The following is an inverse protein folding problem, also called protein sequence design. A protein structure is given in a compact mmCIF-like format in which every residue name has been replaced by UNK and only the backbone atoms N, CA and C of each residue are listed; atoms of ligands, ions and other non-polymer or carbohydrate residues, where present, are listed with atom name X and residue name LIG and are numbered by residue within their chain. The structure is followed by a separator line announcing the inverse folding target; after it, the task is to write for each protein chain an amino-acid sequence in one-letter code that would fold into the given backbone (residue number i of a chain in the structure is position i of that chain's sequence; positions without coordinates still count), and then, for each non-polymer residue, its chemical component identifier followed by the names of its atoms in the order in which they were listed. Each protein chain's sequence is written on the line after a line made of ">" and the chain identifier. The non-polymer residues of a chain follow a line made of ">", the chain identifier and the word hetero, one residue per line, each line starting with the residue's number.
data_IF_878909825329
#
_entry.id   IF_878909825329
#
_cell.length_a   1.000
_cell.length_b   1.000
_cell.length_c   1.000
_cell.angle_alpha   90.00
_cell.angle_beta   90.00
_cell.angle_gamma   90.00
#
_symmetry.space_group_name_H-M   'P 1'
#
loop_
_entity.id
_entity.type
_entity.pdbx_description
1 polymer ?
#
# COMPACT_ATOMS: atom_id res chain seq x y z
N UNK A 1 -27.90 -33.24 -36.94
CA UNK A 1 -26.60 -33.78 -37.69
C UNK A 1 -26.62 -33.05 -39.35
N UNK A 2 -25.60 -33.16 -39.96
CA UNK A 2 -26.32 -33.25 -41.69
C UNK A 2 -26.63 -31.82 -42.04
N UNK A 3 -25.42 -30.74 -42.40
CA UNK A 3 -26.17 -30.22 -43.94
C UNK A 3 -25.45 -31.53 -44.83
N UNK A 4 -24.34 -30.67 -45.89
CA UNK A 4 -24.48 -29.64 -46.76
C UNK A 4 -24.54 -28.70 -47.96
N UNK A 5 -23.73 -27.61 -48.01
CA UNK A 5 -24.23 -27.69 -49.77
C UNK A 5 -24.84 -27.47 -51.18
N UNK A 6 -24.81 -26.34 -52.30
CA UNK A 6 -23.71 -25.18 -52.48
C UNK A 6 -24.14 -24.63 -54.07
N UNK A 7 -23.45 -23.28 -53.92
CA UNK A 7 -23.28 -23.19 -55.71
C UNK A 7 -24.74 -22.04 -55.88
N UNK A 8 -24.33 -21.31 -56.73
CA UNK A 8 -22.88 -20.19 -56.89
C UNK A 8 -23.65 -18.96 -57.71
N UNK A 9 -22.44 -17.94 -58.31
CA UNK A 9 -22.69 -16.94 -59.26
C UNK A 9 -23.51 -15.44 -58.61
N UNK A 10 -23.12 -14.40 -59.09
CA UNK A 10 -21.79 -13.46 -59.44
C UNK A 10 -21.44 -12.55 -59.84
N UNK A 11 -20.40 -11.97 -59.89
CA UNK A 11 -19.33 -10.37 -60.79
C UNK A 11 -20.19 -9.44 -60.11
N UNK A 12 -19.84 -8.17 -60.54
CA UNK A 12 -18.07 -7.19 -60.73
C UNK A 12 -18.18 -6.21 -60.49
N UNK A 13 -17.48 -5.23 -59.27
CA UNK A 13 -15.80 -4.98 -59.95
C UNK A 13 -15.41 -3.85 -58.51
N UNK A 14 -14.43 -3.39 -58.46
CA UNK A 14 -13.32 -2.98 -58.72
C UNK A 14 -13.75 -1.49 -59.13
N UNK A 15 -13.02 -0.91 -59.10
CA UNK A 15 -11.57 0.09 -59.28
C UNK A 15 -10.72 0.29 -57.58
N UNK A 16 -9.49 -0.04 -57.31
CA UNK A 16 -8.36 0.50 -58.30
C UNK A 16 -8.15 1.68 -58.29
N UNK A 17 -6.57 2.71 -58.26
CA UNK A 17 -5.56 2.08 -57.00
C UNK A 17 -4.39 2.99 -58.15
N UNK A 18 -3.32 3.21 -56.89
CA UNK A 18 -1.75 3.89 -56.36
C UNK A 18 -2.07 5.58 -56.19
N UNK A 19 -1.21 5.89 -56.13
CA UNK A 19 0.40 5.61 -55.37
C UNK A 19 1.64 6.45 -54.78
N UNK A 20 2.57 6.06 -54.06
CA UNK A 20 3.89 6.44 -54.07
C UNK A 20 4.58 7.56 -54.10
N UNK A 21 4.90 8.30 -52.98
CA UNK A 21 6.43 8.54 -53.20
C UNK A 21 7.20 8.54 -51.89
N UNK A 22 8.77 8.32 -51.59
CA UNK A 22 9.20 9.08 -50.58
C UNK A 22 9.90 10.67 -51.09
N UNK A 23 10.40 11.51 -50.06
CA UNK A 23 11.71 12.11 -49.99
C UNK A 23 12.07 12.82 -48.55
N UNK A 24 13.51 12.61 -48.85
CA UNK A 24 14.26 12.29 -48.04
C UNK A 24 14.59 14.30 -47.69
N UNK A 25 15.10 15.03 -46.51
CA UNK A 25 15.79 16.11 -46.45
C UNK A 25 16.51 16.42 -45.59
N UNK A 26 18.13 16.49 -45.55
CA UNK A 26 19.19 16.18 -43.99
C UNK A 26 19.39 17.91 -44.31
N UNK A 27 19.58 18.57 -43.87
CA UNK A 27 20.52 19.68 -43.09
C UNK A 27 21.34 19.63 -42.08
N UNK A 28 22.72 19.54 -42.19
CA UNK A 28 23.91 19.64 -41.65
C UNK A 28 24.45 21.16 -41.64
N UNK A 29 25.20 21.76 -40.65
CA UNK A 29 26.01 22.49 -40.17
C UNK A 29 26.71 22.09 -38.66
N UNK A 30 28.25 22.22 -38.74
CA UNK A 30 29.19 21.54 -37.99
C UNK A 30 30.75 22.75 -37.48
N UNK A 31 31.25 21.59 -36.81
CA UNK A 31 32.51 22.93 -36.16
C UNK A 31 32.47 23.20 -34.64
N UNK A 32 32.99 23.08 -33.55
CA UNK A 32 34.67 22.86 -33.84
C UNK A 32 35.15 22.19 -32.54
N UNK A 33 36.02 22.38 -32.76
CA UNK A 33 36.97 21.52 -31.56
C UNK A 33 38.10 22.36 -30.60
N UNK A 34 38.48 21.94 -29.22
CA UNK A 34 39.64 22.49 -28.44
C UNK A 34 39.54 23.70 -27.25
N UNK A 35 39.67 23.60 -26.37
CA UNK A 35 40.63 23.14 -25.38
C UNK A 35 40.43 23.96 -24.36
N UNK A 36 41.35 23.12 -22.90
CA UNK A 36 41.88 24.20 -21.90
C UNK A 36 41.55 24.93 -20.85
N UNK A 37 41.44 24.88 -19.99
CA UNK A 37 41.85 25.53 -19.08
C UNK A 37 41.50 26.65 -18.02
N UNK A 38 41.17 26.39 -16.66
CA UNK A 38 41.47 27.01 -15.10
C UNK A 38 40.93 28.15 -14.93
N UNK A 39 40.76 27.99 -13.95
CA UNK A 39 39.87 29.72 -12.83
C UNK A 39 38.67 30.11 -13.11
N UNK A 40 38.01 30.31 -12.40
CA UNK A 40 38.34 30.34 -10.21
C UNK A 40 37.13 30.87 -9.94
N UNK A 41 36.23 30.53 -8.35
CA UNK A 41 35.82 31.16 -7.53
C UNK A 41 34.26 31.57 -7.69
N UNK A 42 33.25 31.67 -7.18
CA UNK A 42 31.98 31.96 -6.69
C UNK A 42 31.50 31.04 -5.99
N UNK A 43 30.86 31.12 -4.96
CA UNK A 43 29.92 30.02 -3.92
C UNK A 43 28.50 30.78 -4.46
N UNK A 44 27.78 29.63 -4.35
CA UNK A 44 26.08 29.50 -3.82
C UNK A 44 25.50 28.30 -3.10
N UNK A 45 25.48 28.58 -1.86
CA UNK A 45 25.04 27.20 -1.42
C UNK A 45 23.33 27.54 -1.20
N UNK A 46 22.65 26.15 -1.66
CA UNK A 46 21.44 26.27 -1.74
C UNK A 46 20.96 24.14 -0.80
N UNK A 47 20.81 24.70 0.79
CA UNK A 47 20.83 23.96 1.14
C UNK A 47 20.12 22.17 1.11
N UNK A 48 20.85 21.01 0.50
CA UNK A 48 19.77 19.57 0.73
C UNK A 48 19.50 19.73 2.25
N UNK A 49 17.95 19.66 2.31
CA UNK A 49 17.22 19.24 3.66
C UNK A 49 17.03 18.08 3.49
N UNK A 50 17.73 17.40 3.60
CA UNK A 50 17.12 15.75 3.53
C UNK A 50 16.98 15.33 5.40
N UNK A 51 16.03 15.28 5.89
CA UNK A 51 15.71 15.41 7.07
C UNK A 51 14.59 14.24 7.53
N UNK A 52 14.72 12.91 7.00
CA UNK A 52 14.18 11.30 7.53
C UNK A 52 15.58 11.24 8.44
N UNK A 53 15.50 11.26 9.62
CA UNK A 53 16.35 10.46 10.49
C UNK A 53 16.39 9.14 10.76
N UNK A 54 17.30 8.81 10.45
CA UNK A 54 17.23 7.13 10.11
C UNK A 54 17.43 6.66 12.05
N UNK A 55 16.25 6.40 12.64
CA UNK A 55 16.67 6.36 14.20
C UNK A 55 16.92 4.59 13.86
N UNK A 56 18.10 4.40 14.12
CA UNK A 56 18.68 3.21 14.10
C UNK A 56 18.33 2.05 14.74
N UNK A 57 17.26 1.48 14.65
CA UNK A 57 16.88 0.21 15.33
C UNK A 57 17.59 -0.95 14.61
N UNK A 58 17.33 -2.00 14.97
CA UNK A 58 18.32 -3.29 14.38
C UNK A 58 17.58 -3.78 12.73
N UNK A 59 17.06 -3.05 12.36
CA UNK A 59 16.13 -3.50 11.19
C UNK A 59 16.98 -4.67 10.23
N UNK A 60 16.56 -5.75 9.57
CA UNK A 60 16.63 -6.66 8.73
C UNK A 60 16.28 -5.88 7.60
N UNK A 61 17.17 -5.63 6.88
CA UNK A 61 17.12 -4.57 5.63
C UNK A 61 16.07 -4.94 4.65
N UNK A 62 14.85 -3.92 4.36
CA UNK A 62 13.63 -4.48 4.01
C UNK A 62 14.27 -3.79 2.59
N UNK A 63 14.45 -4.73 1.49
CA UNK A 63 14.32 -4.16 -0.04
C UNK A 63 13.00 -3.81 -1.04
N UNK A 64 13.10 -3.18 -1.57
CA UNK A 64 11.49 -2.88 -2.50
C UNK A 64 12.29 -2.99 -4.17
N UNK A 65 11.93 -4.03 -5.25
CA UNK A 65 12.35 -4.06 -6.34
C UNK A 65 11.20 -2.67 -7.31
N UNK A 66 12.55 -1.98 -8.05
CA UNK A 66 12.07 -0.73 -8.32
C UNK A 66 12.49 -0.57 -10.03
N UNK A 67 12.86 -1.79 -10.81
CA UNK A 67 13.49 -2.51 -11.88
C UNK A 67 12.09 -3.17 -12.91
N UNK A 68 10.89 -3.42 -12.19
CA UNK A 68 10.31 -4.33 -12.99
C UNK A 68 10.46 -5.20 -12.91
N UNK A 69 10.00 -5.71 -14.28
CA UNK A 69 10.11 -7.55 -14.55
C UNK A 69 10.64 -7.63 -15.93
N UNK A 70 11.57 -8.71 -16.13
CA UNK A 70 12.57 -9.30 -15.19
C UNK A 70 13.21 -8.51 -14.13
N UNK A 71 13.49 -8.98 -13.62
CA UNK A 71 14.36 -8.71 -11.89
C UNK A 71 15.52 -7.97 -12.63
N UNK A 72 15.81 -6.68 -12.26
CA UNK A 72 17.54 -6.71 -12.66
C UNK A 72 18.30 -7.71 -11.91
N UNK A 73 19.81 -7.72 -12.46
CA UNK A 73 20.48 -8.49 -11.69
C UNK A 73 21.16 -7.72 -10.27
N UNK A 74 21.16 -6.13 -9.90
CA UNK A 74 21.57 -6.01 -9.05
C UNK A 74 20.35 -5.98 -7.58
N UNK A 75 19.48 -5.84 -8.14
CA UNK A 75 18.12 -6.55 -6.88
C UNK A 75 18.30 -7.86 -6.73
N UNK A 76 18.39 -8.86 -8.49
CA UNK A 76 18.54 -9.78 -8.14
C UNK A 76 19.29 -10.96 -7.01
N UNK A 77 20.63 -9.83 -7.21
CA UNK A 77 21.93 -10.63 -6.72
C UNK A 77 22.12 -10.33 -4.70
N UNK A 78 21.32 -8.85 -4.65
CA UNK A 78 20.93 -8.35 -3.40
C UNK A 78 20.08 -9.00 -2.71
N UNK A 79 18.71 -9.65 -3.44
CA UNK A 79 17.70 -10.67 -2.57
C UNK A 79 18.65 -12.02 -2.13
N UNK A 80 19.47 -12.32 -2.95
CA UNK A 80 19.91 -13.52 -2.55
C UNK A 80 21.10 -13.76 -1.34
N UNK A 81 21.73 -12.51 -1.71
CA UNK A 81 22.98 -11.79 -0.24
C UNK A 81 22.15 -12.17 0.60
N UNK A 82 20.61 -11.80 0.82
CA UNK A 82 19.94 -11.35 2.15
C UNK A 82 19.67 -12.46 2.30
N UNK A 83 18.95 -13.67 1.47
CA UNK A 83 18.70 -14.51 1.74
C UNK A 83 19.95 -15.51 2.30
N UNK A 84 20.90 -15.58 1.58
CA UNK A 84 22.44 -16.46 2.55
C UNK A 84 22.87 -15.55 4.09
N UNK A 85 22.03 -14.34 4.55
CA UNK A 85 22.62 -14.20 5.52
C UNK A 85 21.37 -14.51 6.61
N UNK A 86 20.33 -14.62 6.35
CA UNK A 86 19.21 -14.62 7.54
C UNK A 86 18.40 -16.51 7.63
N UNK A 87 19.00 -17.29 6.79
CA UNK A 87 18.71 -18.32 6.35
C UNK A 87 19.82 -19.16 7.26
N UNK A 88 19.38 -20.45 8.10
CA UNK A 88 20.56 -20.60 8.81
C UNK A 88 21.34 -21.61 8.22
N UNK A 89 20.73 -22.12 6.62
CA UNK A 89 21.62 -23.22 5.77
C UNK A 89 22.45 -22.49 4.81
N UNK A 90 22.76 -21.03 4.52
CA UNK A 90 22.43 -19.80 4.38
C UNK A 90 22.94 -20.09 2.68
N UNK A 91 23.85 -20.30 2.58
CA UNK A 91 24.76 -20.64 0.91
C UNK A 91 24.53 -21.48 0.88
N UNK A 92 24.97 -22.91 1.81
CA UNK A 92 23.83 -24.34 0.85
C UNK A 92 22.20 -24.10 0.12
N UNK A 93 21.34 -23.58 0.70
CA UNK A 93 20.50 -23.80 0.64
C UNK A 93 20.34 -22.95 -0.78
N UNK A 94 21.26 -21.60 -1.03
CA UNK A 94 21.22 -20.72 -1.99
C UNK A 94 21.77 -21.53 -3.18
N UNK A 95 22.90 -21.79 -3.06
CA UNK A 95 22.99 -22.91 -4.10
C UNK A 95 22.07 -24.32 -4.81
N UNK A 96 21.85 -24.40 -3.51
CA UNK A 96 20.62 -25.55 -4.04
C UNK A 96 19.73 -25.29 -4.70
N UNK A 97 19.03 -24.00 -5.17
CA UNK A 97 17.95 -23.60 -6.09
C UNK A 97 18.63 -22.81 -6.99
N UNK A 98 20.02 -22.22 -6.80
CA UNK A 98 20.41 -21.27 -7.73
C UNK A 98 20.88 -22.12 -8.91
N UNK A 99 21.66 -22.92 -8.75
CA UNK A 99 22.30 -24.04 -9.62
C UNK A 99 21.40 -25.14 -9.64
N UNK A 100 20.08 -25.29 -9.33
CA UNK A 100 19.58 -26.36 -9.81
C UNK A 100 19.07 -26.56 -11.33
N UNK A 101 19.56 -27.81 -12.28
CA UNK A 101 19.25 -27.91 -13.96
C UNK A 101 17.72 -27.86 -14.06
N UNK A 102 17.06 -28.31 -12.86
CA UNK A 102 15.05 -28.31 -12.52
C UNK A 102 14.66 -27.92 -11.60
N UNK A 103 13.58 -26.79 -11.65
CA UNK A 103 13.11 -26.48 -10.64
C UNK A 103 11.32 -26.60 -10.58
N UNK A 104 10.83 -27.12 -9.60
CA UNK A 104 8.90 -26.99 -10.35
C UNK A 104 8.54 -26.02 -10.46
N UNK A 105 8.29 -26.09 -12.08
CA UNK A 105 7.23 -24.91 -12.15
C UNK A 105 6.21 -24.82 -11.26
N UNK A 106 5.99 -23.51 -10.65
CA UNK A 106 4.90 -23.49 -9.71
C UNK A 106 3.62 -23.26 -10.67
N UNK A 107 2.61 -23.66 -10.07
CA UNK A 107 1.30 -23.41 -10.93
C UNK A 107 1.08 -22.00 -10.83
N UNK A 108 0.63 -21.24 -12.15
CA UNK A 108 -0.05 -20.29 -11.62
C UNK A 108 -1.50 -20.39 -11.20
N UNK A 109 -1.87 -19.87 -10.10
CA UNK A 109 -3.46 -19.47 -9.43
C UNK A 109 -4.10 -18.77 -10.69
N UNK A 110 -5.50 -19.30 -11.16
CA UNK A 110 -6.24 -19.01 -11.67
C UNK A 110 -6.12 -17.26 -11.26
N UNK A 111 -6.83 -16.29 -12.18
CA UNK A 111 -7.66 -14.82 -11.00
C UNK A 111 -9.18 -15.41 -11.32
N UNK A 112 -9.66 -15.23 -9.99
CA UNK A 112 -11.34 -14.99 -9.61
C UNK A 112 -12.19 -14.27 -10.30
N UNK A 113 -13.17 -15.15 -10.73
CA UNK A 113 -14.19 -14.43 -12.12
C UNK A 113 -15.38 -14.38 -11.03
N UNK A 114 -16.08 -13.56 -10.62
CA UNK A 114 -17.28 -13.05 -10.33
C UNK A 114 -18.39 -13.42 -11.11
N UNK A 115 -19.34 -14.17 -10.55
CA UNK A 115 -20.51 -14.85 -10.97
C UNK A 115 -21.82 -14.71 -10.36
N UNK A 116 -22.43 -14.00 -11.11
CA UNK A 116 -24.08 -13.72 -10.51
C UNK A 116 -24.54 -14.47 -9.50
N UNK A 117 -24.04 -15.95 -9.99
CA UNK A 117 -24.56 -16.90 -8.71
C UNK A 117 -23.80 -17.00 -7.48
N UNK A 118 -22.88 -16.39 -7.19
CA UNK A 118 -22.06 -16.36 -6.17
C UNK A 118 -22.40 -15.42 -5.11
N UNK A 119 -22.59 -15.34 -3.71
CA UNK A 119 -22.60 -14.69 -2.02
C UNK A 119 -21.36 -13.47 -2.40
N UNK A 120 -21.48 -12.65 -1.98
CA UNK A 120 -20.08 -11.88 -1.59
C UNK A 120 -19.86 -12.30 -0.41
N UNK A 121 -20.25 -13.04 0.70
CA UNK A 121 -19.20 -14.00 1.51
C UNK A 121 -18.04 -14.93 0.07
N UNK A 122 -18.66 -15.50 -0.39
CA UNK A 122 -18.00 -16.67 -0.98
C UNK A 122 -17.41 -16.04 -2.31
N UNK A 123 -17.38 -14.89 -2.61
CA UNK A 123 -16.49 -13.79 -3.27
C UNK A 123 -15.73 -13.55 -2.76
N UNK A 124 -15.33 -12.79 -1.47
CA UNK A 124 -14.48 -12.33 -0.65
C UNK A 124 -13.50 -13.29 -0.25
N UNK A 125 -14.20 -14.99 0.04
CA UNK A 125 -13.59 -15.82 0.28
C UNK A 125 -12.89 -16.68 -0.94
N UNK A 126 -13.61 -16.44 -2.36
CA UNK A 126 -12.17 -16.96 -4.01
C UNK A 126 -11.78 -15.80 -4.11
N UNK A 127 -11.49 -14.51 -3.97
CA UNK A 127 -10.58 -13.38 -3.51
C UNK A 127 -9.23 -13.76 -2.63
N UNK A 128 -9.58 -13.97 -1.47
CA UNK A 128 -8.47 -14.46 -0.07
C UNK A 128 -8.06 -15.23 -0.38
N UNK A 129 -8.72 -16.43 -0.92
CA UNK A 129 -7.75 -18.12 -1.52
C UNK A 129 -6.82 -17.40 -2.68
N UNK A 130 -7.25 -16.58 -3.69
CA UNK A 130 -6.05 -16.05 -4.71
C UNK A 130 -4.76 -15.28 -4.31
N UNK A 131 -5.00 -14.46 -3.29
CA UNK A 131 -3.77 -13.94 -2.44
C UNK A 131 -3.35 -15.03 -1.70
N UNK A 132 -3.96 -15.97 -0.91
CA UNK A 132 -2.90 -17.13 -0.27
C UNK A 132 -2.59 -17.98 -1.37
N UNK A 133 -3.42 -17.99 -2.60
CA UNK A 133 -2.12 -18.83 -3.06
C UNK A 133 -1.13 -18.31 -4.36
N UNK A 134 -1.12 -16.53 -3.76
CA UNK A 134 0.02 -15.96 -4.73
C UNK A 134 1.26 -16.44 -2.96
N UNK A 135 0.60 -16.43 -2.11
CA UNK A 135 2.07 -17.39 -0.82
C UNK A 135 2.13 -15.07 -0.33
N UNK A 136 2.71 -15.37 1.14
CA UNK A 136 3.13 -13.91 1.53
C UNK A 136 4.25 -14.68 1.25
N UNK A 137 5.08 -13.43 0.72
CA UNK A 137 6.36 -12.68 0.69
C UNK A 137 7.53 -12.93 1.70
N UNK A 138 8.09 -13.78 1.76
CA UNK A 138 9.38 -14.18 3.28
C UNK A 138 11.18 -13.92 2.32
N UNK A 139 10.98 -13.39 1.16
CA UNK A 139 12.41 -13.46 0.54
C UNK A 139 12.84 -12.47 1.21
N UNK A 140 12.54 -11.17 1.82
CA UNK A 140 13.37 -10.03 1.90
C UNK A 140 13.22 -8.91 0.89
N UNK A 141 12.66 -9.33 0.02
CA UNK A 141 12.49 -8.34 -1.26
C UNK A 141 11.01 -8.25 -1.83
N UNK A 142 10.67 -7.09 -1.41
CA UNK A 142 8.90 -7.02 -1.80
C UNK A 142 9.33 -6.90 -3.31
N UNK A 143 8.44 -7.55 -4.14
CA UNK A 143 8.52 -7.52 -5.68
C UNK A 143 7.71 -6.27 -6.33
N UNK A 144 6.90 -5.67 -6.11
CA UNK A 144 5.74 -4.78 -6.75
C UNK A 144 5.90 -3.84 -5.76
N UNK A 145 6.30 -2.27 -6.04
CA UNK A 145 6.35 -1.07 -5.80
C UNK A 145 5.18 -0.26 -5.28
N UNK A 146 4.76 -0.62 -4.15
CA UNK A 146 3.52 0.57 -3.47
C UNK A 146 4.01 2.04 -3.17
N UNK A 147 3.71 3.48 -3.50
CA UNK A 147 4.07 4.52 -3.14
C UNK A 147 2.41 4.97 -3.25
N UNK A 148 2.36 4.82 -1.63
CA UNK A 148 0.94 5.09 -1.16
C UNK A 148 0.03 6.74 -1.67
N UNK A 149 1.31 7.43 -1.79
CA UNK A 149 0.94 8.63 -2.69
C UNK A 149 0.19 8.73 -3.92
N UNK A 150 0.29 7.70 -5.07
CA UNK A 150 0.14 7.43 -6.35
C UNK A 150 -1.52 7.71 -6.25
N UNK A 151 -2.39 8.38 -7.59
CA UNK A 151 -3.65 8.22 -7.86
C UNK A 151 -3.86 6.64 -7.94
N UNK A 152 -5.32 6.32 -7.57
CA UNK A 152 -5.73 5.23 -7.37
C UNK A 152 -5.77 4.21 -8.89
N UNK A 153 -5.93 5.21 -9.97
CA UNK A 153 -5.50 4.53 -11.21
C UNK A 153 -4.26 4.03 -11.26
N UNK A 154 -3.12 4.06 -10.85
CA UNK A 154 -1.82 3.99 -10.77
C UNK A 154 -1.93 2.75 -10.02
N UNK A 155 -2.44 2.74 -9.17
CA UNK A 155 -2.78 1.50 -7.90
C UNK A 155 -3.15 0.31 -8.68
N UNK A 156 -4.04 0.85 -9.88
CA UNK A 156 -4.84 -0.40 -9.94
C UNK A 156 -3.84 -0.79 -11.64
N UNK A 157 -2.76 -0.34 -12.01
CA UNK A 157 -1.99 -0.61 -12.92
C UNK A 157 -0.94 -1.81 -12.26
N UNK A 158 -0.08 -1.52 -11.29
CA UNK A 158 0.58 -2.35 -10.33
C UNK A 158 -0.40 -3.76 -9.94
N UNK A 159 -2.08 -3.26 -9.84
CA UNK A 159 -2.50 -4.73 -9.34
C UNK A 159 -2.83 -5.55 -10.61
N UNK A 160 -2.86 -5.35 -11.82
CA UNK A 160 -2.60 -5.99 -12.88
C UNK A 160 -1.14 -6.32 -13.25
N UNK A 161 -0.32 -6.03 -12.47
CA UNK A 161 1.21 -6.38 -12.78
C UNK A 161 1.56 -7.74 -11.80
N UNK A 162 0.92 -7.48 -10.55
CA UNK A 162 0.66 -8.55 -9.82
C UNK A 162 -0.24 -9.90 -10.31
N UNK A 163 -1.33 -9.36 -10.70
CA UNK A 163 -1.95 -10.85 -11.10
C UNK A 163 -1.14 -11.22 -12.58
N UNK A 164 -0.51 -10.57 -13.21
CA UNK A 164 0.37 -11.07 -14.90
C UNK A 164 1.63 -11.63 -14.04
N UNK A 165 2.03 -11.44 -13.09
CA UNK A 165 3.66 -11.79 -12.68
C UNK A 165 3.73 -13.44 -11.74
N UNK A 166 2.82 -12.78 -11.00
CA UNK A 166 1.87 -13.82 -9.84
C UNK A 166 2.82 -14.42 -8.63
N UNK A 167 3.62 -13.51 -8.51
CA UNK A 167 4.67 -13.53 -7.46
C UNK A 167 4.13 -13.42 -5.98
N UNK A 168 4.38 -13.75 -4.61
CA UNK A 168 4.38 -13.70 -3.80
C UNK A 168 4.35 -12.07 -3.19
N UNK A 169 3.10 -11.88 -2.41
CA UNK A 169 3.21 -10.46 -1.67
C UNK A 169 2.92 -10.54 -0.09
N UNK A 170 2.94 -9.42 0.13
CA UNK A 170 3.10 -8.40 1.57
C UNK A 170 1.62 -7.56 1.83
N UNK A 171 1.30 -7.81 2.92
CA UNK A 171 0.01 -6.75 3.60
C UNK A 171 -0.30 -5.78 2.55
N UNK A 172 0.64 -4.75 2.49
CA UNK A 172 0.62 -3.57 1.09
C UNK A 172 -0.36 -4.01 -0.04
N UNK A 173 0.33 -4.68 -0.35
CA UNK A 173 0.37 -5.18 -2.17
C UNK A 173 -0.98 -6.06 -1.84
N UNK A 174 -1.31 -7.04 -0.87
CA UNK A 174 -2.90 -7.65 -1.33
C UNK A 174 -3.93 -6.47 -0.84
N UNK A 175 -3.88 -5.29 0.08
CA UNK A 175 -4.03 -4.23 0.26
C UNK A 175 -4.95 -3.57 -1.24
N UNK A 176 -4.03 -3.51 -2.03
CA UNK A 176 -4.21 -2.99 -3.60
C UNK A 176 -4.57 -4.03 -4.93
N UNK A 177 -4.29 -4.91 -4.47
CA UNK A 177 -4.93 -6.48 -5.19
C UNK A 177 -6.80 -6.59 -4.71
N UNK A 178 -6.45 -6.21 -3.35
CA UNK A 178 -7.91 -6.70 -3.20
C UNK A 178 -8.71 -5.41 -3.16
N UNK A 179 -8.39 -4.16 -3.08
CA UNK A 179 -9.06 -3.04 -4.29
C UNK A 179 -9.38 -3.56 -5.60
N UNK A 180 -8.40 -3.89 -6.06
CA UNK A 180 -8.71 -4.34 -7.79
C UNK A 180 -9.80 -5.04 -8.21
N UNK A 181 -9.75 -6.26 -6.98
CA UNK A 181 -10.31 -7.48 -7.78
C UNK A 181 -12.54 -7.19 -6.92
N UNK A 182 -12.18 -6.48 -6.31
CA UNK A 182 -13.27 -5.91 -5.49
C UNK A 182 -14.18 -4.66 -6.07
N UNK A 183 -13.58 -4.14 -7.15
CA UNK A 183 -13.85 -2.62 -7.77
C UNK A 183 -15.08 -2.83 -8.51
N UNK A 184 -15.78 -4.02 -9.21
CA UNK A 184 -17.33 -4.39 -9.58
C UNK A 184 -18.40 -4.25 -8.92
N UNK A 185 -17.63 -4.66 -7.61
CA UNK A 185 -18.90 -5.70 -6.16
C UNK A 185 -19.05 -4.03 -5.53
N UNK A 186 -20.32 -3.19 -5.92
CA UNK A 186 -20.54 -1.91 -5.59
C UNK A 186 -20.94 -2.29 -4.66
N UNK A 187 -21.89 -3.01 -3.82
CA UNK A 187 -22.11 -3.39 -2.34
C UNK A 187 -21.33 -3.68 -1.74
N UNK A 188 -20.04 -3.69 -1.94
CA UNK A 188 -19.39 -3.30 -0.73
C UNK A 188 -17.98 -2.25 -0.65
N UNK A 189 -18.61 -1.52 0.64
CA UNK A 189 -17.53 -0.35 0.74
C UNK A 189 -15.83 -0.79 1.34
N UNK A 190 -15.24 -0.25 1.10
CA UNK A 190 -13.81 -1.09 1.19
C UNK A 190 -13.04 0.40 1.66
N UNK A 191 -12.01 0.08 2.99
CA UNK A 191 -11.71 1.23 3.24
C UNK A 191 -9.62 0.47 3.71
N UNK A 192 -8.86 1.02 4.10
CA UNK A 192 -7.74 0.55 4.64
C UNK A 192 -7.63 0.87 6.28
N UNK A 193 -7.28 -0.63 6.86
CA UNK A 193 -7.09 -0.55 8.50
C UNK A 193 -5.79 -0.71 8.29
N UNK A 194 -5.09 0.20 9.00
CA UNK A 194 -3.70 -0.29 9.80
C UNK A 194 -3.31 0.10 10.94
N UNK A 195 -2.19 -0.58 11.32
CA UNK A 195 -1.83 -0.98 12.68
C UNK A 195 -0.14 -0.35 12.76
N UNK A 196 0.15 0.14 14.05
CA UNK A 196 1.36 0.41 14.18
C UNK A 196 1.19 -0.31 15.43
N UNK A 197 1.82 -1.10 15.93
CA UNK A 197 2.42 -2.29 17.04
C UNK A 197 3.51 -2.18 17.76
N UNK A 198 3.69 -2.66 18.88
CA UNK A 198 5.50 -2.79 18.91
C UNK A 198 5.68 -4.16 19.71
N UNK A 199 6.48 -4.76 19.82
CA UNK A 199 7.23 -6.12 20.20
C UNK A 199 8.72 -5.87 20.49
N UNK A 200 9.36 -6.27 21.70
CA UNK A 200 10.60 -6.52 21.96
C UNK A 200 11.14 -5.02 21.67
N UNK A 201 10.64 -4.01 22.04
CA UNK A 201 11.43 -2.70 21.89
C UNK A 201 11.14 -2.03 20.17
N UNK A 202 11.30 -3.16 19.20
CA UNK A 202 10.87 -2.59 17.77
C UNK A 202 9.62 -2.34 17.50
N UNK A 203 9.39 -1.22 16.71
CA UNK A 203 8.00 -0.76 15.69
C UNK A 203 7.86 -1.99 14.41
N UNK A 204 6.33 -2.48 14.45
CA UNK A 204 5.82 -3.27 13.07
C UNK A 204 5.09 -2.05 12.82
N UNK A 205 4.75 -2.53 11.48
CA UNK A 205 3.53 -1.34 10.47
C UNK A 205 2.92 -2.86 9.88
N UNK A 206 1.61 -2.97 9.73
CA UNK A 206 0.51 -3.53 9.29
C UNK A 206 -0.35 -3.01 8.48
N UNK A 207 -1.11 -3.48 7.54
CA UNK A 207 -2.49 -3.09 6.98
C UNK A 207 -3.39 -4.63 6.36
N UNK A 208 -4.42 -4.21 6.52
CA UNK A 208 -5.77 -4.71 5.74
C UNK A 208 -6.20 -4.32 5.35
N UNK A 209 -7.37 -4.53 4.13
CA UNK A 209 -8.35 -4.06 3.77
C UNK A 209 -10.10 -4.19 4.51
N UNK A 210 -10.26 -3.50 5.16
CA UNK A 210 -11.97 -3.24 5.49
C UNK A 210 -12.58 -3.62 4.88
N UNK A 211 -13.50 -4.21 4.71
CA UNK A 211 -14.84 -4.54 3.96
C UNK A 211 -16.24 -4.12 5.28
N UNK A 212 -16.75 -3.78 4.06
CA UNK A 212 -18.08 -3.39 5.21
C UNK A 212 -19.23 -3.58 3.59
N UNK A 213 -20.49 -4.86 3.98
CA UNK A 213 -21.51 -4.88 3.50
C UNK A 213 -22.57 -5.72 4.19
N UNK A 214 -23.77 -4.87 3.96
CA UNK A 214 -25.69 -5.36 4.04
C UNK A 214 -25.17 -5.28 6.21
N UNK A 215 -24.79 -4.66 6.85
CA UNK A 215 -24.60 -3.72 8.00
C UNK A 215 -23.46 -5.20 8.93
N UNK A 216 -22.34 -5.76 7.98
CA UNK A 216 -20.96 -6.24 8.71
C UNK A 216 -20.07 -5.59 8.00
N UNK A 217 -19.02 -6.04 9.15
CA UNK A 217 -17.57 -5.79 8.59
C UNK A 217 -17.07 -7.02 8.95
N UNK A 218 -15.67 -7.07 8.03
CA UNK A 218 -14.88 -8.26 7.73
C UNK A 218 -13.53 -7.57 7.43
N UNK A 219 -12.93 -8.29 6.82
CA UNK A 219 -11.28 -8.09 5.91
C UNK A 219 -10.85 -8.70 4.97
N UNK A 220 -9.83 -8.18 4.14
CA UNK A 220 -9.40 -9.14 3.03
C UNK A 220 -7.50 -8.60 3.39
N UNK A 221 -6.76 -9.36 3.31
CA UNK A 221 -5.09 -8.93 3.44
C UNK A 221 -4.11 -10.13 3.09
N UNK A 222 -3.19 -9.54 3.53
CA UNK A 222 -1.83 -10.81 3.71
C UNK A 222 -0.91 -10.40 4.79
N UNK A 223 -0.60 -11.48 5.75
CA UNK A 223 -0.12 -11.77 7.22
C UNK A 223 0.99 -12.85 7.31
N UNK A 224 1.95 -12.71 7.79
CA UNK A 224 2.98 -13.96 8.28
C UNK A 224 1.86 -14.97 9.10
N UNK A 225 0.96 -14.32 10.23
CA UNK A 225 -0.13 -14.64 10.91
C UNK A 225 -1.70 -15.07 10.50
N UNK A 226 -2.27 -16.07 10.36
CA UNK A 226 -3.46 -16.35 9.78
C UNK A 226 -4.43 -15.46 10.23
N UNK A 227 -4.30 -15.26 11.45
CA UNK A 227 -5.66 -14.09 12.05
C UNK A 227 -5.31 -12.65 12.55
N UNK A 228 -4.56 -12.58 11.60
CA UNK A 228 -3.98 -11.13 10.91
C UNK A 228 -3.89 -11.00 9.86
N UNK A 229 -5.31 -11.09 9.23
CA UNK A 229 -5.25 -11.46 7.51
C UNK A 229 -6.67 -11.03 7.32
N UNK A 230 -7.59 -12.13 6.71
CA UNK A 230 -8.48 -12.23 6.51
C UNK A 230 -10.23 -11.95 8.14
N UNK A 231 -11.17 -11.95 7.81
CA UNK A 231 -12.25 -11.88 8.84
C UNK A 231 -13.33 -12.00 7.94
N UNK A 232 -14.54 -13.03 8.38
CA UNK A 232 -15.34 -12.98 7.63
C UNK A 232 -16.45 -11.97 7.68
N UNK A 233 -17.49 -11.79 6.77
CA UNK A 233 -18.79 -10.60 6.96
C UNK A 233 -19.72 -10.76 8.27
N UNK A 234 -18.74 -11.01 9.29
CA UNK A 234 -19.32 -11.26 11.11
C UNK A 234 -19.41 -10.45 12.17
N UNK A 235 -18.49 -9.50 11.92
CA UNK A 235 -18.84 -8.19 13.15
C UNK A 235 -19.94 -7.45 12.43
N UNK A 236 -20.83 -6.66 14.04
CA UNK A 236 -21.78 -5.52 13.77
C UNK A 236 -20.87 -4.32 13.54
N UNK A 237 -19.92 -4.09 14.14
CA UNK A 237 -19.62 -2.63 14.49
C UNK A 237 -17.95 -2.56 14.29
N UNK A 238 -17.53 -1.28 14.23
CA UNK A 238 -15.79 -1.18 13.37
C UNK A 238 -15.31 -1.53 15.08
N UNK A 239 -15.96 -1.23 15.74
CA UNK A 239 -14.83 -1.36 16.99
C UNK A 239 -14.72 -3.20 17.35
N UNK A 240 -15.54 -3.68 17.31
CA UNK A 240 -15.93 -5.08 17.04
C UNK A 240 -14.55 -5.82 16.45
N UNK A 241 -14.60 -5.46 14.77
CA UNK A 241 -13.54 -6.06 13.98
C UNK A 241 -12.26 -5.21 14.78
N UNK A 242 -11.61 -3.98 14.87
CA UNK A 242 -10.34 -3.29 15.58
C UNK A 242 -10.13 -3.76 16.85
N UNK A 243 -10.96 -4.29 17.21
CA UNK A 243 -10.86 -5.14 19.03
C UNK A 243 -10.45 -6.25 18.60
N UNK A 244 -11.27 -7.27 17.55
CA UNK A 244 -10.82 -8.64 17.36
C UNK A 244 -9.45 -8.86 17.05
N UNK A 245 -8.55 -7.65 15.59
CA UNK A 245 -7.43 -7.78 15.83
C UNK A 245 -5.85 -6.99 16.68
N UNK A 246 -6.64 -6.30 17.67
CA UNK A 246 -6.01 -5.94 18.74
C UNK A 246 -5.39 -7.48 19.62
N UNK A 247 -6.36 -7.85 19.62
CA UNK A 247 -6.65 -9.40 20.99
C UNK A 247 -5.98 -10.46 20.05
N UNK A 248 -5.89 -10.43 19.07
CA UNK A 248 -5.46 -11.21 17.83
C UNK A 248 -3.70 -10.78 17.80
N UNK A 249 -3.16 -9.14 18.05
CA UNK A 249 -1.81 -8.72 18.14
C UNK A 249 -1.39 -9.36 19.32
N UNK A 250 -2.15 -9.46 20.55
CA UNK A 250 -2.12 -9.78 22.16
C UNK A 250 -1.48 -10.91 21.90
N UNK A 251 -2.22 -12.49 21.79
CA UNK A 251 -1.60 -13.61 20.92
C UNK A 251 0.19 -13.71 20.81
N UNK A 252 0.36 -13.01 19.99
CA UNK A 252 1.84 -12.61 20.11
C UNK A 252 2.77 -11.81 20.32
N UNK A 253 2.78 -11.36 21.82
CA UNK A 253 3.05 -10.53 22.33
C UNK A 253 3.34 -9.04 21.88
N UNK A 254 2.72 -8.69 20.78
CA UNK A 254 2.63 -7.28 20.13
C UNK A 254 1.62 -6.21 21.07
N UNK A 255 1.86 -5.18 21.66
CA UNK A 255 1.13 -4.13 22.36
C UNK A 255 0.80 -3.49 21.40
N UNK A 256 -0.49 -2.62 21.11
CA UNK A 256 -0.97 -1.63 20.39
C UNK A 256 -0.85 -0.29 20.29
N UNK A 257 0.09 0.32 19.78
CA UNK A 257 0.12 1.90 19.32
C UNK A 257 -0.45 2.61 18.58
N UNK A 258 -1.02 2.45 17.59
CA UNK A 258 -1.76 3.51 16.93
C UNK A 258 -2.58 2.73 15.55
N UNK A 259 -3.83 2.87 15.35
CA UNK A 259 -5.10 2.07 15.05
C UNK A 259 -4.93 3.74 14.09
N UNK A 260 -4.94 3.40 12.53
CA UNK A 260 -5.52 4.37 11.42
C UNK A 260 -6.62 3.90 10.42
N UNK A 261 -7.56 4.12 10.03
CA UNK A 261 -9.00 3.79 9.44
C UNK A 261 -8.78 5.05 8.16
N UNK A 262 -9.10 4.62 7.09
CA UNK A 262 -8.65 5.19 5.61
C UNK A 262 -10.49 5.50 5.29
N UNK A 263 -10.68 6.12 4.35
CA UNK A 263 -12.13 6.37 3.55
C UNK A 263 -12.13 5.42 2.57
N UNK A 264 -13.52 4.83 2.55
CA UNK A 264 -14.34 4.16 1.19
C UNK A 264 -13.06 4.50 -0.07
N UNK A 265 -12.52 3.49 -0.39
CA UNK A 265 -12.06 3.60 -1.95
C UNK A 265 -13.20 3.67 -2.92
N UNK A 266 -13.16 4.68 -4.08
CA UNK A 266 -14.12 4.86 -4.78
C UNK A 266 -13.85 3.16 -6.11
N UNK A 267 -15.40 2.81 -6.43
CA UNK A 267 -15.45 1.62 -7.25
C UNK A 267 -14.73 1.91 -8.76
N UNK A 268 -14.94 3.38 -9.03
CA UNK A 268 -14.25 3.57 -10.47
C UNK A 268 -12.65 3.17 -10.33
N UNK A 269 -11.99 2.43 -11.26
CA UNK A 269 -10.67 2.51 -10.95
C UNK A 269 -9.69 3.86 -11.50
N UNK A 270 -10.47 4.51 -12.76
CA UNK A 270 -10.16 5.74 -13.01
C UNK A 270 -9.99 6.83 -12.52
N UNK A 271 -9.92 6.61 -11.21
CA UNK A 271 -9.93 8.21 -10.21
C UNK A 271 -8.56 8.34 -10.17
N UNK A 272 -8.18 9.85 -10.51
CA UNK A 272 -7.00 10.21 -9.94
C UNK A 272 -6.73 10.64 -8.64
N UNK A 273 -7.53 10.74 -7.66
CA UNK A 273 -7.52 10.41 -6.11
C UNK A 273 -6.37 9.33 -5.50
N UNK A 274 -5.64 9.38 -4.57
CA UNK A 274 -5.20 8.55 -3.80
C UNK A 274 -6.06 8.08 -2.93
N UNK A 275 -5.42 7.13 -2.64
CA UNK A 275 -6.57 6.52 -0.99
C UNK A 275 -5.99 7.33 0.28
N UNK A 276 -7.06 7.78 0.67
CA UNK A 276 -7.11 7.95 2.19
C UNK A 276 -6.53 6.97 2.82
N UNK A 277 -5.60 6.87 3.49
CA UNK A 277 -5.01 5.80 4.44
C UNK A 277 -5.01 6.15 6.39
N UNK A 278 -5.41 7.27 6.58
CA UNK A 278 -4.79 7.88 7.67
C UNK A 278 -6.23 8.89 8.37
N UNK A 279 -7.15 9.00 7.40
CA UNK A 279 -8.29 10.11 7.94
C UNK A 279 -8.72 10.12 9.63
N UNK A 280 -9.18 8.76 10.57
CA UNK A 280 -8.76 8.14 11.68
C UNK A 280 -7.82 8.04 12.36
N UNK A 281 -6.87 8.78 13.44
CA UNK A 281 -5.82 7.97 14.12
C UNK A 281 -5.55 7.95 15.49
N UNK A 282 -6.37 7.36 15.60
CA UNK A 282 -6.38 6.63 17.31
C UNK A 282 -5.12 6.08 17.91
N UNK A 283 -4.73 6.52 19.12
CA UNK A 283 -3.66 6.61 20.07
C UNK A 283 -3.82 5.68 21.04
N UNK A 284 -3.59 4.01 21.07
CA UNK A 284 -4.47 2.73 21.79
C UNK A 284 -3.35 3.14 23.13
N UNK A 285 -2.12 3.72 23.44
CA UNK A 285 -1.72 3.71 23.86
C UNK A 285 -2.33 5.04 25.57
N UNK A 286 -2.72 5.62 25.03
CA UNK A 286 -3.21 7.48 25.02
C UNK A 286 -5.04 7.34 25.62
N UNK A 287 -5.87 6.32 25.17
CA UNK A 287 -7.07 6.02 25.34
C UNK A 287 -7.69 5.12 26.16
N UNK A 288 -8.99 5.21 26.87
CA UNK A 288 -9.52 3.49 26.95
C UNK A 288 -10.08 3.05 25.88
N UNK A 289 -10.08 1.94 26.24
CA UNK A 289 -10.70 0.94 25.04
C UNK A 289 -12.45 1.08 24.86
N UNK A 290 -13.42 1.75 25.92
CA UNK A 290 -14.52 2.82 25.56
C UNK A 290 -14.60 3.82 24.57
N UNK A 291 -13.35 4.85 24.99
CA UNK A 291 -13.14 6.32 23.93
C UNK A 291 -13.04 5.84 22.35
N UNK A 292 -12.17 5.04 22.63
CA UNK A 292 -11.62 4.34 21.26
C UNK A 292 -12.93 3.60 20.44
N UNK A 293 -13.76 2.80 21.32
CA UNK A 293 -15.00 2.51 20.80
C UNK A 293 -15.77 3.50 19.93
N UNK A 294 -16.01 4.83 21.30
CA UNK A 294 -16.67 5.66 20.69
C UNK A 294 -16.76 6.41 19.04
N UNK A 295 -14.92 6.57 19.09
CA UNK A 295 -14.90 7.53 18.11
C UNK A 295 -14.27 6.25 16.66
N UNK A 296 -14.27 5.17 17.41
CA UNK A 296 -14.21 4.01 15.64
C UNK A 296 -15.99 4.14 15.06
N UNK A 297 -16.41 3.58 16.03
CA UNK A 297 -17.83 4.10 15.90
C UNK A 297 -19.12 5.70 15.11
N UNK A 298 -17.78 6.14 15.71
CA UNK A 298 -18.91 7.58 15.02
C UNK A 298 -17.99 7.86 13.61
N UNK A 299 -16.58 6.86 13.35
CA UNK A 299 -16.12 7.14 11.65
C UNK A 299 -17.01 6.37 10.96
N UNK A 300 -17.37 5.30 12.09
CA UNK A 300 -18.03 3.95 11.18
C UNK A 300 -19.25 4.31 10.76
N UNK A 301 -20.29 5.28 11.50
CA UNK A 301 -21.58 6.10 11.22
C UNK A 301 -21.35 7.19 10.04
N UNK A 302 -20.24 7.92 10.36
CA UNK A 302 -19.69 9.35 9.59
C UNK A 302 -19.31 8.38 8.03
N UNK A 303 -18.53 7.57 7.85
CA UNK A 303 -18.69 6.73 6.08
C UNK A 303 -19.83 6.63 5.86
N UNK A 304 -20.73 5.51 7.04
CA UNK A 304 -21.87 5.07 6.16
C UNK A 304 -23.15 6.32 5.68
N UNK A 305 -23.13 7.12 6.45
CA UNK A 305 -23.64 8.37 6.08
C UNK A 305 -23.29 9.13 5.37
N UNK A 306 -21.87 9.10 4.37
CA UNK A 306 -21.30 10.01 3.53
C UNK A 306 -21.18 11.55 3.68
N UNK A 307 -21.09 11.90 5.24
CA UNK A 307 -20.96 12.99 6.00
C UNK A 307 -19.22 13.21 5.54
N UNK A 308 -18.22 12.27 5.08
CA UNK A 308 -16.96 12.83 5.62
C UNK A 308 -17.09 13.04 4.05
N UNK A 309 -16.54 14.45 3.75
CA UNK A 309 -16.23 14.91 2.52
C UNK A 309 -14.64 13.52 1.92
N UNK A 310 -15.37 13.45 0.51
CA UNK A 310 -13.77 12.57 -0.32
C UNK A 310 -12.55 12.48 -0.43
N UNK A 311 -12.63 13.96 -0.51
CA UNK A 311 -11.00 14.32 -0.50
C UNK A 311 -10.85 15.19 0.23
N UNK A 312 -9.46 15.44 0.42
CA UNK A 312 -8.19 16.64 0.88
C UNK A 312 -8.86 18.29 0.20
N UNK A 313 -9.32 18.10 -1.05
CA UNK A 313 -9.59 19.00 -1.52
C UNK A 313 -11.05 19.43 -1.83
N UNK A 314 -11.98 18.56 -1.29
CA UNK A 314 -13.81 18.78 -0.53
C UNK A 314 -13.49 19.18 0.62
N UNK A 315 -12.75 18.83 1.54
CA UNK A 315 -12.45 19.11 2.96
C UNK A 315 -12.12 20.87 2.46
N UNK A 316 -11.14 21.13 2.08
CA UNK A 316 -10.60 22.84 1.76
C UNK A 316 -11.97 23.14 1.44
N UNK A 317 -12.60 23.01 0.13
CA UNK A 317 -13.57 23.41 -0.30
C UNK A 317 -14.98 23.92 0.14
N UNK A 318 -15.16 22.60 1.17
CA UNK A 318 -16.08 23.04 2.49
C UNK A 318 -15.74 23.88 3.39
N UNK A 319 -14.19 23.90 4.07
CA UNK A 319 -14.33 24.69 5.04
C UNK A 319 -14.39 26.34 4.29
N UNK A 320 -14.15 26.55 3.15
CA UNK A 320 -14.00 28.26 2.57
C UNK A 320 -15.40 28.13 1.98
N UNK A 321 -16.52 27.41 1.66
CA UNK A 321 -17.93 27.36 1.92
C UNK A 321 -18.36 27.95 3.65
N UNK A 322 -18.01 27.31 4.23
CA UNK A 322 -18.06 27.24 5.87
C UNK A 322 -17.83 28.58 5.95
N UNK A 323 -16.21 29.20 5.75
CA UNK A 323 -15.81 30.30 6.17
C UNK A 323 -16.70 31.73 5.55
N UNK A 324 -16.80 31.52 4.00
CA UNK A 324 -17.77 32.19 3.20
C UNK A 324 -19.36 32.65 4.36
N UNK A 325 -19.43 31.48 4.49
CA UNK A 325 -21.09 31.42 5.16
C UNK A 325 -21.13 32.66 6.66
N UNK A 326 -20.05 32.23 7.05
CA UNK A 326 -19.30 32.52 8.92
C UNK A 326 -19.00 34.51 8.55
N UNK A 327 -18.28 34.67 7.54
CA UNK A 327 -17.94 35.92 7.42
C UNK A 327 -18.79 37.14 7.75
N UNK A 328 -18.97 37.92 9.16
CA UNK A 328 -19.51 39.20 9.33
C UNK A 328 -19.59 40.10 8.49
N UNK A 329 -20.34 41.15 8.05
CA UNK A 329 -20.39 42.80 7.48
C UNK A 329 -18.86 43.13 8.39
N UNK A 330 -18.04 43.37 8.40
CA UNK A 330 -16.80 44.22 8.82
C UNK A 330 -17.09 45.64 9.44
N UNK A 331 -17.28 46.40 10.38
CA UNK A 331 -16.96 47.37 10.83
C UNK A 331 -15.42 48.18 10.62
N UNK A 332 -15.11 48.94 10.44
CA UNK A 332 -13.06 49.26 10.23
C UNK A 332 -12.56 49.26 11.82
N UNK A 333 -11.16 49.84 11.54
CA UNK A 333 -10.35 49.49 12.91
C UNK A 333 -10.00 50.69 13.65
N UNK A 334 -10.25 50.19 15.21
CA UNK A 334 -9.49 50.83 16.11
C UNK A 334 -9.28 49.66 17.28
N UNK A 335 -8.07 49.41 17.83
CA UNK A 335 -6.24 50.41 18.18
C UNK A 335 -5.57 50.05 19.11
N UNK A 336 -4.45 49.76 19.14
CA UNK A 336 -3.33 49.93 20.02
C UNK A 336 -3.14 48.50 20.54
N UNK A 337 -1.71 49.25 21.88
CA UNK A 337 -0.82 48.20 22.44
C UNK A 337 -1.76 47.63 23.29
N UNK A 338 -1.03 46.68 24.68
CA UNK A 338 0.60 46.58 25.00
C UNK A 338 0.76 45.01 25.27
N UNK A 339 2.06 44.69 25.87
CA UNK A 339 2.89 43.77 26.50
C UNK A 339 3.31 44.12 27.78
N UNK A 340 3.28 43.09 28.76
CA UNK A 340 5.11 42.79 29.06
C UNK A 340 5.58 41.53 29.27
N UNK A 341 6.90 41.71 30.24
CA UNK A 341 7.12 39.92 29.73
C UNK A 341 6.61 39.61 31.69
N UNK A 342 6.85 38.70 32.51
CA UNK A 342 7.77 37.73 32.28
C UNK A 342 7.93 36.63 33.54
N UNK A 343 8.40 35.63 33.76
CA UNK A 343 9.72 34.76 33.30
C UNK A 343 9.73 33.21 33.53
N UNK A 344 10.44 32.49 34.26
CA UNK A 344 10.30 31.10 34.72
C UNK A 344 11.88 31.20 35.74
N UNK A 345 12.33 29.74 36.21
CA UNK A 345 12.31 28.46 35.84
C UNK A 345 12.27 27.53 37.12
N UNK A 346 11.86 26.33 37.07
CA UNK A 346 12.28 25.60 38.45
C UNK A 346 12.64 24.02 37.91
N UNK A 347 13.15 23.65 38.99
CA UNK A 347 13.55 21.87 38.57
C UNK A 347 13.21 20.48 38.80
N UNK A 348 14.21 19.32 37.91
CA UNK A 348 13.75 18.00 38.07
C UNK A 348 14.14 17.84 39.31
N UNK A 349 13.93 16.48 39.56
CA UNK A 349 15.44 15.47 39.94
C UNK A 349 14.42 14.25 39.49
N UNK A 350 15.08 13.36 38.37
CA UNK A 350 15.76 11.80 38.71
C UNK A 350 15.04 11.19 39.20
N UNK A 351 14.89 9.81 38.04
CA UNK A 351 14.94 8.11 38.69
C UNK A 351 15.88 7.22 37.93
N UNK A 352 15.99 5.99 38.44
CA UNK A 352 17.08 5.42 38.06
C UNK A 352 16.84 4.29 37.05
N UNK A 353 18.13 4.02 36.71
CA UNK A 353 18.52 3.14 35.51
C UNK A 353 18.67 1.69 35.67
N UNK A 354 17.49 0.81 35.33
CA UNK A 354 17.89 -0.64 35.20
C UNK A 354 17.35 -1.41 34.23
N UNK A 355 18.22 -2.72 33.57
CA UNK A 355 18.41 -2.89 32.44
C UNK A 355 17.50 -4.71 32.63
N UNK A 356 16.52 -5.03 31.84
CA UNK A 356 16.75 -6.76 32.25
C UNK A 356 17.56 -7.47 31.15
N UNK A 357 17.51 -9.08 30.84
CA UNK A 357 19.14 -9.20 29.90
C UNK A 357 18.11 -10.16 28.82
N UNK A 358 19.08 -10.19 28.16
CA UNK A 358 18.98 -10.70 26.53
C UNK A 358 18.49 -12.11 26.35
N UNK A 359 17.43 -12.08 25.67
CA UNK A 359 16.84 -13.74 25.29
C UNK A 359 16.81 -13.57 23.76
N UNK A 360 17.21 -14.50 23.01
CA UNK A 360 17.58 -14.63 21.25
C UNK A 360 16.68 -15.87 21.36
N UNK A 361 15.66 -15.48 20.22
CA UNK A 361 14.11 -16.29 19.39
C UNK A 361 14.97 -16.78 18.23
N UNK A 362 15.56 -18.01 18.43
CA UNK A 362 15.91 -19.21 17.34
C UNK A 362 14.48 -18.83 16.32
N UNK A 363 14.71 -18.84 15.20
CA UNK A 363 13.42 -19.00 14.20
C UNK A 363 14.00 -19.54 12.97
N UNK A 364 13.45 -20.94 12.75
CA UNK A 364 13.95 -21.78 11.37
C UNK A 364 12.73 -20.72 10.58
N UNK A 365 13.60 -20.18 9.32
CA UNK A 365 12.57 -19.68 8.40
C UNK A 365 12.73 -20.66 7.48
N UNK A 366 12.26 -21.72 6.92
CA UNK A 366 12.26 -22.19 5.77
C UNK A 366 11.60 -21.50 4.28
N UNK A 367 12.35 -20.91 3.79
CA UNK A 367 12.07 -19.86 2.59
C UNK A 367 11.72 -21.03 1.57
N UNK A 368 10.56 -21.42 0.93
CA UNK A 368 10.23 -21.77 -0.84
C UNK A 368 10.47 -20.39 -1.18
N UNK A 369 11.30 -20.86 -2.00
CA UNK A 369 11.77 -19.25 -3.57
C UNK A 369 11.60 -20.46 -4.36
N UNK A 370 10.90 -20.10 -5.54
CA UNK A 370 10.49 -20.60 -6.68
C UNK A 370 10.32 -19.46 -7.85
#
# INVERSE_FOLDING_TARGET
>A
MTGPSATSSGSTAKTSRHGRSKSTSTYCHTTGLAAESTSSTAANNTGRSSGEEEEKDGEVPFFVNRTGFPIDTVTWERMWSHVTKVHPDGQEMVDRIRNATHLSKHPVPSVPNFKPSMSVPDWLHAVQNYMRNLQYNHTGTQFFEIKKTRPLSGLMETAREMIRESLPIKCLEAVILGIYLTNGLTSVERFPISFKTQFSGHHFHHVVLGVYCNGRYGTLGMSRRTDLMDRSLSFRTLSELVFDFEDSYRRYQHTMKKIKIGLYVPHNPHVFQPIEWNYLVINACKQGREDMRKELEKHGRDMRMKVIPSSAVDRERRMKLLNEAAAPHAPGPRGERVRPLDSAPYLDPSFSNTAPPSLTPQHDITIVLV
#
